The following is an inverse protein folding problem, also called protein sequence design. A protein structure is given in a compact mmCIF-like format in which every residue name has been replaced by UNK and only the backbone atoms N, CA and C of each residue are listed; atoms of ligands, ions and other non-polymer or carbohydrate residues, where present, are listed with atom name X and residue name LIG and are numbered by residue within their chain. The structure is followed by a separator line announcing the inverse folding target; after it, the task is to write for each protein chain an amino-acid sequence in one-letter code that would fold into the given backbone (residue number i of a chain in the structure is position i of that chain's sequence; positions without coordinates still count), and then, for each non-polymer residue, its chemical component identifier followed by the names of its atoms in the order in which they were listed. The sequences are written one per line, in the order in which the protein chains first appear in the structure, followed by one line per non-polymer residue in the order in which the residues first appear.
data_IF_698876443940
#
_entry.id   IF_698876443940
#
_cell.length_a   1.000
_cell.length_b   1.000
_cell.length_c   1.000
_cell.angle_alpha   90.00
_cell.angle_beta   90.00
_cell.angle_gamma   90.00
#
_symmetry.space_group_name_H-M   'P 1'
#
loop_
_entity.id
_entity.type
_entity.pdbx_description
1 polymer ?
#
# COMPACT_ATOMS: atom_id res chain seq x y z
N UNK A 1 39.10 -9.79 18.06
CA UNK A 1 38.70 -9.05 18.85
C UNK A 1 37.37 -9.32 19.29
N UNK A 2 36.78 -9.14 20.41
CA UNK A 2 35.91 -9.85 20.98
C UNK A 2 34.78 -9.45 20.86
N UNK A 3 33.63 -9.65 20.08
CA UNK A 3 32.09 -9.26 19.61
C UNK A 3 31.01 -9.06 20.38
N UNK A 4 31.57 -9.29 21.90
CA UNK A 4 30.69 -9.26 22.98
C UNK A 4 30.06 -8.58 23.79
N UNK A 5 30.72 -7.24 24.08
CA UNK A 5 30.25 -6.35 24.86
C UNK A 5 28.69 -6.42 24.75
N UNK A 6 28.02 -5.95 26.20
CA UNK A 6 26.63 -5.26 26.25
C UNK A 6 26.28 -4.13 25.48
N UNK A 7 27.21 -3.44 25.11
CA UNK A 7 26.83 -2.42 24.45
C UNK A 7 27.10 -2.41 23.07
N UNK A 8 27.76 -3.38 22.25
CA UNK A 8 27.97 -3.89 20.48
C UNK A 8 26.91 -4.84 20.55
N UNK A 9 26.29 -5.64 21.71
CA UNK A 9 25.04 -6.19 21.31
C UNK A 9 24.18 -5.43 21.55
N UNK A 10 23.77 -4.20 22.57
CA UNK A 10 22.50 -3.03 22.03
C UNK A 10 22.45 -2.86 20.85
N UNK A 11 23.74 -2.10 20.53
CA UNK A 11 23.76 -1.12 19.10
C UNK A 11 23.29 -2.21 17.70
N UNK A 12 23.77 -3.16 17.57
CA UNK A 12 23.55 -4.22 16.39
C UNK A 12 22.48 -4.43 16.80
N UNK A 13 21.51 -4.55 18.07
CA UNK A 13 19.63 -4.82 17.66
C UNK A 13 18.96 -3.98 17.51
N UNK A 14 19.89 -2.02 18.06
CA UNK A 14 18.99 -0.99 17.57
C UNK A 14 19.55 -1.23 15.97
N UNK A 15 20.45 -1.26 15.22
CA UNK A 15 20.59 -1.10 13.69
C UNK A 15 19.54 -2.24 13.51
N UNK A 16 19.50 -3.17 13.72
CA UNK A 16 18.46 -4.38 13.00
C UNK A 16 17.14 -3.91 12.90
N UNK A 17 16.60 -3.39 14.23
CA UNK A 17 15.29 -2.52 14.29
C UNK A 17 14.90 -1.20 13.29
N UNK A 18 15.65 -0.59 13.62
CA UNK A 18 15.61 0.18 12.32
C UNK A 18 15.69 0.23 11.27
N UNK A 19 16.61 -0.96 10.61
CA UNK A 19 16.35 -1.62 9.16
C UNK A 19 15.08 -2.33 8.89
N UNK A 20 14.44 -2.64 9.70
CA UNK A 20 13.37 -3.54 9.53
C UNK A 20 11.88 -2.32 9.79
N UNK A 21 12.72 -1.13 10.36
CA UNK A 21 11.25 0.16 9.72
C UNK A 21 11.59 0.45 8.75
N UNK A 22 12.57 0.94 8.01
CA UNK A 22 13.31 1.35 7.11
C UNK A 22 12.28 0.13 5.42
N UNK A 23 12.39 -1.12 6.24
CA UNK A 23 12.03 -2.39 5.43
C UNK A 23 10.70 -1.92 5.07
N UNK A 24 10.07 -1.67 6.44
CA UNK A 24 8.31 -1.42 6.23
C UNK A 24 8.11 -0.22 5.20
N UNK A 25 8.63 0.83 5.41
CA UNK A 25 8.79 1.79 5.16
C UNK A 25 8.43 1.66 3.02
N UNK A 26 9.83 0.82 2.78
CA UNK A 26 9.47 0.54 0.66
C UNK A 26 8.31 -0.24 0.67
N UNK A 27 7.96 -1.18 0.69
CA UNK A 27 6.17 -1.58 0.72
C UNK A 27 4.62 -0.79 1.40
N UNK A 28 5.03 0.57 1.69
CA UNK A 28 4.53 1.74 2.21
C UNK A 28 4.76 2.58 0.80
N UNK A 29 5.26 2.84 0.48
CA UNK A 29 5.85 4.22 -0.54
C UNK A 29 4.92 3.49 -1.76
N UNK A 30 5.30 2.30 -2.19
CA UNK A 30 4.86 1.39 -3.33
C UNK A 30 3.24 1.37 -3.04
N UNK A 31 2.36 1.56 -1.82
CA UNK A 31 1.05 1.08 -1.72
C UNK A 31 0.91 2.68 -2.23
N UNK A 32 1.36 3.69 -1.61
CA UNK A 32 0.58 5.38 -1.57
C UNK A 32 0.89 5.65 -3.30
N UNK A 33 2.16 5.14 -3.72
CA UNK A 33 2.35 5.44 -5.05
C UNK A 33 1.65 5.11 -6.15
N UNK A 34 1.42 3.51 -5.86
CA UNK A 34 -0.24 3.19 -6.59
C UNK A 34 -1.22 3.47 -6.34
N UNK A 35 -1.53 4.07 -5.34
CA UNK A 35 -2.46 4.46 -4.75
C UNK A 35 -2.76 5.99 -6.00
N UNK A 36 -2.00 6.76 -6.08
CA UNK A 36 -2.17 7.94 -6.99
C UNK A 36 -2.38 7.53 -8.64
N UNK A 37 -2.67 6.27 -9.05
CA UNK A 37 -3.45 5.77 -10.18
C UNK A 37 -4.79 6.22 -10.74
N UNK A 38 -5.57 6.11 -8.91
CA UNK A 38 -7.16 6.11 -9.57
C UNK A 38 -7.87 7.29 -9.87
N UNK A 39 -6.58 8.69 -9.34
CA UNK A 39 -7.35 9.77 -10.26
C UNK A 39 -7.28 9.51 -11.48
N UNK A 40 -6.37 9.56 -12.36
CA UNK A 40 -6.20 9.16 -13.55
C UNK A 40 -6.68 8.31 -13.95
N UNK A 41 -6.86 6.85 -13.36
CA UNK A 41 -7.91 5.98 -13.73
C UNK A 41 -9.70 6.44 -14.40
N UNK A 42 -9.77 7.30 -12.91
CA UNK A 42 -11.43 8.28 -12.94
C UNK A 42 -11.12 9.39 -14.12
N UNK A 43 -10.08 9.98 -14.13
CA UNK A 43 -9.90 11.17 -15.50
C UNK A 43 -10.40 10.11 -16.87
N UNK A 44 -9.96 9.11 -17.06
CA UNK A 44 -9.82 8.26 -18.02
C UNK A 44 -11.11 7.97 -18.39
N UNK A 45 -12.12 7.21 -17.37
CA UNK A 45 -13.28 6.87 -17.25
C UNK A 45 -14.71 7.96 -17.20
N UNK A 46 -14.29 8.97 -16.59
CA UNK A 46 -15.68 10.21 -16.58
C UNK A 46 -15.54 11.36 -17.80
N UNK A 47 -13.73 11.14 -18.74
CA UNK A 47 -13.71 12.44 -19.29
C UNK A 47 -13.09 12.09 -20.69
N UNK A 48 -12.37 10.61 -20.71
CA UNK A 48 -11.33 10.34 -22.09
C UNK A 48 -12.31 9.82 -22.67
N UNK A 49 -11.51 9.30 -23.72
CA UNK A 49 -12.30 8.47 -24.84
C UNK A 49 -13.10 7.34 -24.22
N UNK A 50 -14.19 7.36 -25.09
CA UNK A 50 -15.14 6.27 -24.81
C UNK A 50 -14.58 4.88 -25.16
N UNK A 51 -13.95 5.01 -26.19
CA UNK A 51 -12.80 3.59 -26.33
C UNK A 51 -11.91 3.10 -25.50
N UNK A 52 -11.53 4.16 -24.36
CA UNK A 52 -10.36 3.73 -23.22
C UNK A 52 -11.57 3.23 -21.72
N UNK A 53 -12.50 3.79 -21.98
CA UNK A 53 -13.37 3.37 -20.31
C UNK A 53 -12.46 2.21 -20.00
N UNK A 54 -12.82 0.84 -20.64
CA UNK A 54 -11.80 -0.15 -20.31
C UNK A 54 -10.87 -0.02 -19.80
N UNK A 55 -10.47 0.05 -20.53
CA UNK A 55 -8.84 0.30 -19.62
C UNK A 55 -8.26 1.61 -18.80
N UNK A 56 -9.21 2.38 -18.18
CA UNK A 56 -9.72 3.22 -17.16
C UNK A 56 -9.94 2.28 -15.64
N UNK A 57 -11.11 1.53 -16.11
CA UNK A 57 -11.45 0.10 -15.47
C UNK A 57 -10.67 -0.64 -15.00
N UNK A 58 -9.94 -1.09 -16.16
CA UNK A 58 -8.92 -2.32 -15.65
C UNK A 58 -7.45 -1.41 -14.77
N UNK A 59 -7.19 -0.20 -15.06
CA UNK A 59 -6.47 0.29 -14.49
C UNK A 59 -6.68 0.59 -12.67
N UNK A 60 -7.66 0.90 -12.66
CA UNK A 60 -8.63 1.06 -11.24
C UNK A 60 -8.13 -0.51 -10.38
N UNK A 61 -8.70 -1.73 -11.67
CA UNK A 61 -8.57 -2.98 -10.21
C UNK A 61 -7.31 -3.04 -10.31
N UNK A 62 -6.10 -2.38 -11.71
CA UNK A 62 -4.69 -3.25 -11.13
C UNK A 62 -4.24 -2.24 -9.62
N UNK A 63 -4.55 -1.31 -9.61
CA UNK A 63 -4.35 -0.15 -8.30
C UNK A 63 -4.48 -0.58 -7.31
N UNK A 64 -5.75 -0.99 -7.09
CA UNK A 64 -6.16 -1.51 -5.87
C UNK A 64 -5.76 -2.92 -5.72
N UNK A 65 -5.23 -3.67 -6.84
CA UNK A 65 -4.51 -4.81 -6.46
C UNK A 65 -2.86 -4.63 -6.21
N UNK A 66 -2.59 -3.49 -6.32
CA UNK A 66 -1.03 -3.39 -6.25
C UNK A 66 -1.15 -2.53 -5.15
N UNK A 67 -1.98 -1.63 -4.51
CA UNK A 67 -1.72 -1.69 -3.23
C UNK A 67 -1.80 -2.27 -1.72
N UNK A 68 -2.95 -3.60 -2.62
CA UNK A 68 -3.48 -4.43 -1.63
C UNK A 68 -2.26 -5.06 -1.29
N UNK A 69 -1.26 -5.69 -2.64
CA UNK A 69 -0.36 -7.00 -2.81
C UNK A 69 0.31 -5.96 -1.46
N UNK A 70 1.25 -4.70 -1.73
CA UNK A 70 2.19 -3.76 -1.42
C UNK A 70 1.94 -4.20 0.24
N UNK A 71 0.65 -3.70 0.72
CA UNK A 71 0.30 -3.99 1.82
C UNK A 71 0.39 -4.93 2.73
N UNK A 72 0.13 -6.17 2.15
CA UNK A 72 0.74 -7.52 2.79
C UNK A 72 2.33 -7.06 2.79
N UNK A 73 3.13 -7.01 2.31
CA UNK A 73 4.87 -6.82 2.93
C UNK A 73 5.12 -6.01 3.92
N UNK A 74 4.05 -4.65 3.86
CA UNK A 74 4.12 -3.69 5.18
C UNK A 74 3.97 -4.62 6.45
N UNK A 75 2.55 -5.56 6.20
CA UNK A 75 2.21 -6.35 7.62
C UNK A 75 3.44 -7.59 7.44
N UNK A 76 3.82 -7.85 6.92
CA UNK A 76 4.92 -9.25 7.20
C UNK A 76 5.96 -8.39 7.83
N UNK A 77 6.82 -7.12 7.60
CA UNK A 77 7.51 -6.76 8.14
C UNK A 77 7.24 -6.19 9.62
N UNK A 78 5.97 -5.49 9.75
CA UNK A 78 5.69 -4.96 11.08
C UNK A 78 5.41 -6.21 12.65
N UNK A 79 5.48 -7.55 11.64
CA UNK A 79 5.50 -8.47 12.88
C UNK A 79 6.88 -8.75 13.16
N UNK A 80 8.30 -8.67 12.97
CA UNK A 80 9.24 -8.37 13.14
C UNK A 80 9.73 -7.10 13.94
N UNK A 81 9.20 -6.18 13.80
CA UNK A 81 9.44 -4.49 14.46
C UNK A 81 8.46 -4.35 16.26
N UNK A 82 9.36 -4.21 17.29
CA UNK A 82 9.58 -4.80 18.75
C UNK A 82 9.30 -2.99 19.22
N UNK A 83 9.57 -1.65 18.20
CA UNK A 83 8.66 -0.69 18.53
C UNK A 83 6.99 -0.39 18.27
N UNK A 84 6.16 -0.62 19.40
CA UNK A 84 4.95 -0.88 19.33
C UNK A 84 4.16 0.70 18.85
N UNK A 85 4.61 1.33 19.40
CA UNK A 85 4.19 3.06 18.83
C UNK A 85 4.15 3.21 17.39
N UNK A 86 5.46 2.20 16.45
CA UNK A 86 5.58 2.26 14.83
C UNK A 86 4.39 1.68 14.44
N UNK A 87 4.76 0.50 15.27
CA UNK A 87 3.75 -0.26 14.50
C UNK A 87 2.44 -0.24 15.01
N UNK A 88 1.30 0.43 15.67
CA UNK A 88 0.49 1.04 16.16
C UNK A 88 0.11 2.07 14.72
N UNK A 89 1.05 3.32 14.72
CA UNK A 89 1.16 4.55 13.56
C UNK A 89 0.80 3.80 11.98
N UNK A 90 1.42 2.96 11.88
CA UNK A 90 1.60 1.92 10.20
C UNK A 90 0.89 1.06 9.95
N UNK A 91 0.67 0.75 11.13
CA UNK A 91 -1.09 -0.37 10.90
C UNK A 91 -1.92 0.33 10.52
N UNK A 92 -2.54 1.85 11.23
CA UNK A 92 -3.27 2.66 10.98
C UNK A 92 -3.24 3.49 10.01
N UNK A 93 -1.79 3.40 8.91
CA UNK A 93 -1.62 3.78 7.62
C UNK A 93 -2.26 2.78 6.95
N UNK A 94 -1.87 1.70 6.58
CA UNK A 94 -2.37 0.13 6.19
C UNK A 94 -3.88 -0.45 6.24
N UNK A 95 -4.52 0.19 7.25
CA UNK A 95 -5.89 0.15 7.09
C UNK A 95 -6.51 0.87 6.42
N UNK A 96 -6.08 2.16 6.79
CA UNK A 96 -6.84 3.31 6.10
C UNK A 96 -6.40 3.22 4.78
N UNK A 97 -5.35 3.00 3.95
CA UNK A 97 -4.92 3.28 2.61
C UNK A 97 -5.90 1.91 1.97
N UNK A 98 -5.97 1.00 2.37
CA UNK A 98 -6.70 -0.33 2.21
C UNK A 98 -8.12 0.05 1.81
N UNK A 99 -8.71 0.46 3.44
CA UNK A 99 -10.10 0.95 3.02
C UNK A 99 -9.98 1.84 1.81
N UNK A 100 -9.17 3.10 1.63
CA UNK A 100 -9.29 4.15 0.76
C UNK A 100 -9.29 3.83 -0.94
N UNK A 101 -8.19 2.36 -1.05
CA UNK A 101 -8.40 1.98 -2.18
C UNK A 101 -9.51 1.10 -2.59
N UNK A 102 -9.66 0.15 -1.55
CA UNK A 102 -11.36 -0.32 -2.25
C UNK A 102 -12.36 0.31 -2.42
N UNK A 103 -12.54 1.49 -1.79
CA UNK A 103 -13.84 2.47 -1.88
C UNK A 103 -13.58 3.40 -3.34
N UNK A 104 -12.16 3.60 -3.47
CA UNK A 104 -12.04 4.45 -4.97
C UNK A 104 -12.17 3.61 -5.71
N UNK A 105 -11.85 2.33 -6.37
CA UNK A 105 -12.17 1.39 -6.94
C UNK A 105 -13.75 1.34 -7.31
N UNK A 106 -14.51 0.99 -6.39
CA UNK A 106 -15.71 1.22 -6.80
C UNK A 106 -16.36 1.88 -6.98
N UNK A 107 -15.50 3.34 -6.67
CA UNK A 107 -16.64 4.38 -6.94
C UNK A 107 -16.12 4.92 -8.69
N UNK A 108 -15.06 3.87 -9.09
CA UNK A 108 -14.65 4.28 -10.86
C UNK A 108 -15.64 3.07 -11.37
N UNK A 109 -15.62 2.18 -10.66
CA UNK A 109 -16.28 0.82 -11.67
C UNK A 109 -17.85 1.61 -11.71
N UNK A 110 -18.80 2.18 -10.61
CA UNK A 110 -19.98 2.28 -10.67
C UNK A 110 -20.22 3.45 -11.08
N UNK A 111 -19.17 4.21 -11.92
CA UNK A 111 -19.37 5.13 -13.03
C UNK A 111 -19.38 5.09 -14.67
N UNK A 112 -19.23 3.62 -14.53
CA UNK A 112 -19.49 2.71 -15.98
C UNK A 112 -20.81 1.86 -15.75
N UNK A 113 -21.80 1.55 -16.68
CA UNK A 113 -22.39 0.56 -16.65
C UNK A 113 -21.88 -0.59 -16.90
N UNK A 114 -20.78 -0.84 -17.90
CA UNK A 114 -20.36 -2.15 -18.07
C UNK A 114 -19.88 -2.47 -17.01
N UNK A 115 -19.77 -2.26 -15.34
CA UNK A 115 -19.42 -2.61 -14.44
C UNK A 115 -20.42 -3.28 -13.84
N UNK A 116 -22.38 -2.85 -14.23
CA UNK A 116 -23.12 -3.32 -13.80
C UNK A 116 -23.62 -4.68 -13.87
N UNK A 117 -22.96 -5.48 -14.70
CA UNK A 117 -23.34 -6.55 -14.91
C UNK A 117 -21.96 -7.90 -13.61
N UNK A 118 -20.71 -6.96 -13.24
CA UNK A 118 -20.91 -7.21 -12.60
C UNK A 118 -20.09 -8.03 -10.62
N UNK A 119 -21.59 -7.01 -10.75
CA UNK A 119 -21.81 -6.79 -9.38
C UNK A 119 -23.36 -6.69 -8.88
#
# INVERSE_FOLDING_TARGET
MPKDTDEEKAARREAMQNGLKAAAQVPLSVAETAYKIFPIAEAVVSRGNTNAVTDGLVAAMMARTAVIGALFNVKINLGSIKDEAFVADLSAKVKSLEEQAIAYEQKILKASELSDQLY
#
